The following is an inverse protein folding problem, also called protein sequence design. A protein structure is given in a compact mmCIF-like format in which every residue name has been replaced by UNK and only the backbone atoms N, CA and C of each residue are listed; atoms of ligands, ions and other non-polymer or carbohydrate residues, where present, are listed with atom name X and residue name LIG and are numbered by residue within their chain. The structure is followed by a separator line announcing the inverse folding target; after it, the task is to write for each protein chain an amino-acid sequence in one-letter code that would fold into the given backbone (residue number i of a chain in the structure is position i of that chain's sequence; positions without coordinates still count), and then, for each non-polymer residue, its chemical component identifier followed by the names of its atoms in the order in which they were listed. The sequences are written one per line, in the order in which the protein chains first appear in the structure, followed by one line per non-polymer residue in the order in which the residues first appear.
data_IF_091046024046
#
_entry.id   IF_091046024046
#
_cell.length_a   1.000
_cell.length_b   1.000
_cell.length_c   1.000
_cell.angle_alpha   90.00
_cell.angle_beta   90.00
_cell.angle_gamma   90.00
#
_symmetry.space_group_name_H-M   'P 1'
#
loop_
_entity.id
_entity.type
_entity.pdbx_description
1 polymer ?
#
# COMPACT_ATOMS: atom_id res chain seq x y z
N UNK A 1 3.05 9.24 -10.49
CA UNK A 1 2.35 7.96 -9.37
C UNK A 1 3.06 7.12 -10.12
N UNK A 2 4.46 6.57 -9.11
CA UNK A 2 5.29 5.84 -8.75
C UNK A 2 4.67 4.53 -8.68
N UNK A 3 3.79 4.04 -7.73
CA UNK A 3 3.19 3.25 -7.30
C UNK A 3 2.63 2.20 -8.14
N UNK A 4 1.79 2.76 -9.32
CA UNK A 4 1.67 1.76 -10.68
C UNK A 4 3.00 1.23 -10.92
N UNK A 5 3.60 1.41 -11.83
CA UNK A 5 4.49 1.15 -11.98
C UNK A 5 4.95 -0.41 -11.24
N UNK A 6 5.60 0.07 -9.84
CA UNK A 6 5.62 -1.26 -9.33
C UNK A 6 4.63 -2.31 -9.01
N UNK A 7 3.67 -1.61 -8.78
CA UNK A 7 2.20 -3.05 -9.05
C UNK A 7 2.18 -3.20 -10.24
N UNK A 8 2.57 -2.72 -11.42
CA UNK A 8 2.79 -3.72 -12.41
C UNK A 8 3.88 -4.56 -12.33
N UNK A 9 4.91 -4.41 -12.22
CA UNK A 9 6.31 -5.02 -12.21
C UNK A 9 6.04 -6.01 -11.15
N UNK A 10 5.54 -6.29 -10.02
CA UNK A 10 4.84 -7.16 -8.62
C UNK A 10 4.37 -8.09 -9.11
N UNK A 11 3.00 -7.65 -10.16
CA UNK A 11 2.34 -8.50 -10.78
C UNK A 11 2.24 -9.24 -11.95
N UNK A 12 3.72 -8.57 -13.07
CA UNK A 12 4.57 -9.15 -13.68
C UNK A 12 5.19 -10.59 -13.50
N UNK A 13 5.94 -10.31 -12.13
CA UNK A 13 6.23 -11.53 -11.67
C UNK A 13 6.11 -12.43 -10.82
N UNK A 14 4.83 -12.26 -10.19
CA UNK A 14 3.94 -12.54 -9.80
C UNK A 14 3.27 -13.90 -11.10
N UNK A 15 3.28 -13.00 -12.03
CA UNK A 15 2.72 -14.49 -13.58
C UNK A 15 3.91 -15.29 -13.90
N UNK A 16 4.72 -14.61 -13.17
CA UNK A 16 6.26 -16.22 -14.00
C UNK A 16 6.22 -17.24 -13.06
N UNK A 17 5.32 -17.25 -11.77
CA UNK A 17 5.55 -18.37 -10.79
C UNK A 17 4.94 -19.52 -11.39
N UNK A 18 5.27 -21.05 -11.55
CA UNK A 18 4.44 -21.85 -11.87
C UNK A 18 3.71 -22.49 -10.71
N UNK A 19 2.06 -22.50 -11.34
CA UNK A 19 1.06 -23.54 -10.10
C UNK A 19 0.79 -22.20 -9.17
N UNK A 20 1.11 -20.79 -9.51
CA UNK A 20 0.08 -20.05 -8.89
C UNK A 20 -1.47 -19.86 -9.35
N UNK A 21 -2.39 -19.54 -8.25
CA UNK A 21 -4.03 -19.07 -8.88
C UNK A 21 -3.57 -17.76 -9.55
N UNK A 22 -4.42 -17.81 -10.06
CA UNK A 22 -4.32 -16.09 -10.88
C UNK A 22 -5.06 -15.12 -10.23
N UNK A 23 -6.07 -15.38 -9.47
CA UNK A 23 -6.36 -14.90 -8.42
C UNK A 23 -5.37 -13.72 -7.44
N UNK A 24 -4.50 -14.41 -7.33
CA UNK A 24 -3.31 -13.96 -6.31
C UNK A 24 -2.64 -12.94 -7.31
N UNK A 25 -2.82 -13.20 -8.46
CA UNK A 25 -1.97 -11.98 -8.82
C UNK A 25 -3.21 -11.15 -9.42
N UNK A 26 -4.37 -11.40 -9.76
CA UNK A 26 -5.31 -10.35 -10.07
C UNK A 26 -5.58 -9.80 -8.57
N UNK A 27 -5.63 -10.35 -7.24
CA UNK A 27 -5.98 -9.51 -5.96
C UNK A 27 -4.84 -8.67 -6.30
N UNK A 28 -3.83 -8.91 -6.20
CA UNK A 28 -2.53 -7.44 -5.99
C UNK A 28 -2.78 -6.64 -7.18
N UNK A 29 -2.87 -6.48 -8.35
CA UNK A 29 -3.30 -5.47 -9.45
C UNK A 29 -4.07 -4.72 -9.34
N UNK A 30 -5.41 -5.46 -8.90
CA UNK A 30 -6.70 -4.93 -8.10
C UNK A 30 -6.48 -3.96 -7.14
N UNK A 31 -5.94 -4.54 -6.12
CA UNK A 31 -5.45 -3.54 -4.71
C UNK A 31 -4.66 -2.79 -5.24
N UNK A 32 -3.54 -3.03 -5.62
CA UNK A 32 -2.70 -1.42 -6.14
C UNK A 32 -3.18 -0.14 -6.96
N UNK A 33 -4.11 -0.91 -8.21
CA UNK A 33 -4.97 0.15 -8.55
C UNK A 33 -5.58 0.78 -8.03
N UNK A 34 -6.32 0.15 -7.15
CA UNK A 34 -7.59 0.93 -6.14
C UNK A 34 -6.76 1.63 -5.11
N UNK A 35 -5.40 1.06 -4.40
CA UNK A 35 -4.71 1.81 -3.68
C UNK A 35 -3.81 3.13 -4.18
N UNK A 36 -4.02 2.78 -5.75
CA UNK A 36 -3.27 4.48 -6.54
C UNK A 36 -4.18 5.30 -6.34
N UNK A 37 -5.74 4.73 -6.93
CA UNK A 37 -6.96 6.13 -6.50
C UNK A 37 -7.09 6.52 -5.25
N UNK A 38 -7.08 5.52 -3.77
CA UNK A 38 -7.40 5.75 -2.78
C UNK A 38 -6.57 6.72 -1.79
N UNK A 39 -4.96 6.54 -2.42
CA UNK A 39 -4.26 7.96 -2.14
C UNK A 39 -4.75 9.34 -2.86
N UNK A 40 -5.29 8.94 -4.20
CA UNK A 40 -5.29 10.50 -5.02
C UNK A 40 -6.53 11.06 -4.06
N UNK A 41 -8.02 10.23 -3.76
CA UNK A 41 -9.25 11.09 -3.12
C UNK A 41 -8.78 11.67 -2.46
N UNK A 42 -8.07 11.57 -1.56
CA UNK A 42 -8.16 12.71 0.41
C UNK A 42 -6.80 14.26 -0.62
N UNK A 43 -5.86 13.73 -1.59
CA UNK A 43 -5.68 14.97 -2.32
C UNK A 43 -6.59 15.76 -3.15
N UNK A 44 -7.84 15.37 -3.73
CA UNK A 44 -9.11 15.87 -4.58
C UNK A 44 -9.58 16.34 -2.93
N UNK A 45 -9.90 15.85 -2.10
CA UNK A 45 -10.68 16.62 -1.01
C UNK A 45 -9.81 17.98 -0.37
N UNK A 46 -9.14 17.63 -0.17
CA UNK A 46 -7.95 18.45 0.16
C UNK A 46 -7.81 19.78 -0.68
N UNK A 47 -7.88 19.53 -2.14
CA UNK A 47 -7.75 20.77 -2.77
C UNK A 47 -8.79 21.29 -2.87
N UNK A 48 -10.07 20.60 -3.06
CA UNK A 48 -11.81 20.92 -2.48
C UNK A 48 -11.44 21.83 -1.24
N UNK A 49 -10.72 21.65 -0.22
CA UNK A 49 -11.03 22.23 0.51
C UNK A 49 -10.58 23.87 1.00
N UNK A 50 -9.34 24.00 0.19
CA UNK A 50 -8.54 25.00 -0.18
C UNK A 50 -9.12 25.98 -1.26
N UNK A 51 -9.94 25.43 -2.57
CA UNK A 51 -10.30 26.23 -3.46
C UNK A 51 -11.10 27.55 -2.95
N UNK A 52 -11.81 27.67 -2.28
CA UNK A 52 -12.94 28.46 -1.92
C UNK A 52 -12.60 29.06 -0.29
N UNK A 53 -11.79 29.80 -0.37
CA UNK A 53 -11.82 30.39 1.56
C UNK A 53 -13.17 30.95 2.85
N UNK A 54 -13.67 31.52 1.62
CA UNK A 54 -14.95 32.21 2.04
C UNK A 54 -16.12 31.38 2.30
N UNK A 55 -15.90 30.03 3.06
CA UNK A 55 -17.16 29.11 3.16
C UNK A 55 -17.51 29.13 5.26
N UNK A 56 -18.25 28.90 4.36
CA UNK A 56 -18.92 28.11 6.45
C UNK A 56 -17.58 27.32 7.03
N UNK A 57 -17.02 27.70 8.53
CA UNK A 57 -16.24 27.03 9.12
C UNK A 57 -16.32 25.53 9.16
N UNK A 58 -17.72 25.01 9.64
CA UNK A 58 -17.94 23.23 9.64
C UNK A 58 -18.36 22.78 8.01
N UNK A 59 -18.23 23.48 7.15
CA UNK A 59 -18.03 23.12 5.60
C UNK A 59 -16.47 22.52 5.38
N UNK A 60 -15.57 23.48 6.22
CA UNK A 60 -14.23 23.31 5.73
C UNK A 60 -14.05 22.19 6.86
N UNK A 61 -14.28 21.90 8.38
CA UNK A 61 -14.17 20.91 8.75
C UNK A 61 -14.41 20.18 8.39
N UNK A 62 -16.07 19.71 7.89
CA UNK A 62 -15.72 18.29 7.20
C UNK A 62 -15.22 18.13 6.31
N UNK A 63 -14.66 18.55 5.37
CA UNK A 63 -13.68 18.40 4.39
C UNK A 63 -12.15 18.09 4.92
N UNK A 64 -11.81 18.50 6.28
CA UNK A 64 -11.07 17.72 6.48
C UNK A 64 -11.42 17.08 7.15
N UNK A 65 -12.10 16.64 8.09
CA UNK A 65 -12.20 14.90 8.72
C UNK A 65 -12.63 13.77 7.39
N UNK A 66 -13.41 14.45 6.11
CA UNK A 66 -13.57 13.45 4.97
C UNK A 66 -11.77 12.98 4.72
N UNK A 67 -10.80 13.99 4.11
CA UNK A 67 -9.32 13.83 4.05
C UNK A 67 -9.05 12.67 4.87
N UNK A 68 -9.18 13.16 6.37
CA UNK A 68 -8.35 12.26 7.03
C UNK A 68 -8.97 10.85 6.99
N UNK A 69 -10.23 10.57 6.68
CA UNK A 69 -11.37 9.30 6.81
C UNK A 69 -10.84 8.65 5.51
N UNK A 70 -10.48 9.59 4.07
CA UNK A 70 -10.27 8.82 3.32
C UNK A 70 -9.00 8.17 3.05
N UNK A 71 -8.02 8.77 3.75
CA UNK A 71 -6.39 8.63 3.98
C UNK A 71 -6.22 7.26 4.92
N UNK A 72 -7.21 7.36 5.46
CA UNK A 72 -6.75 6.51 6.93
C UNK A 72 -7.91 5.01 6.73
N UNK A 73 -9.12 5.08 6.55
CA UNK A 73 -10.14 3.80 6.35
C UNK A 73 -9.68 2.80 5.58
N UNK A 74 -9.03 3.45 4.11
CA UNK A 74 -8.91 2.38 3.05
C UNK A 74 -7.51 1.65 3.19
N UNK A 75 -6.65 1.01 4.25
CA UNK A 75 -5.28 0.50 4.64
C UNK A 75 -5.83 -1.05 4.08
N UNK A 76 -7.41 -1.51 4.10
CA UNK A 76 -7.71 -3.00 4.04
C UNK A 76 -7.26 -3.04 2.50
N UNK A 77 -7.38 -2.17 1.40
CA UNK A 77 -6.81 -2.33 -0.07
C UNK A 77 -5.28 -2.57 -0.18
N UNK A 78 -4.48 -2.08 0.57
CA UNK A 78 -2.64 -2.32 0.93
C UNK A 78 -3.19 -3.66 1.40
N UNK A 79 -3.07 -3.48 2.39
CA UNK A 79 -3.45 -5.17 3.18
C UNK A 79 -3.49 -6.57 1.93
N UNK A 80 -4.28 -6.23 1.28
CA UNK A 80 -4.67 -7.55 0.34
C UNK A 80 -3.74 -7.30 -0.70
N UNK A 81 -2.95 -6.21 -1.16
CA UNK A 81 -1.98 -6.53 -2.10
C UNK A 81 -0.80 -6.90 -1.45
N UNK A 82 -0.69 -7.18 -0.52
CA UNK A 82 0.63 -7.28 0.64
C UNK A 82 0.43 -8.73 1.02
N UNK A 83 -0.43 -8.94 1.31
CA UNK A 83 -1.07 -10.83 1.88
C UNK A 83 -0.59 -11.55 0.05
N UNK A 84 -1.29 -10.52 -0.91
CA UNK A 84 -1.16 -11.79 -2.05
C UNK A 84 0.28 -11.35 -2.42
N UNK A 85 1.31 -10.99 -2.51
CA UNK A 85 2.50 -10.63 -2.27
C UNK A 85 3.27 -11.25 -1.56
N UNK A 86 3.07 -11.48 -0.07
CA UNK A 86 3.29 -12.89 0.74
C UNK A 86 3.53 -13.99 0.44
N UNK A 87 1.93 -14.06 0.02
CA UNK A 87 1.82 -15.76 -0.73
C UNK A 87 2.44 -15.89 -2.09
N UNK A 88 2.81 -15.47 -2.80
CA UNK A 88 3.20 -15.44 -4.13
C UNK A 88 4.68 -15.39 -3.83
N UNK A 89 5.09 -14.74 -2.82
CA UNK A 89 7.15 -15.20 -2.26
C UNK A 89 6.98 -16.19 -1.40
N UNK A 90 6.32 -16.48 -0.93
CA UNK A 90 5.75 -17.98 0.11
C UNK A 90 6.01 -19.40 -0.93
N UNK A 91 5.02 -19.23 -2.03
CA UNK A 91 5.14 -20.46 -3.03
C UNK A 91 6.24 -20.25 -4.13
N UNK A 92 6.84 -19.36 -4.23
CA UNK A 92 8.00 -19.26 -5.48
C UNK A 92 8.87 -19.75 -4.57
N UNK A 93 9.34 -21.03 -6.25
CA UNK A 93 9.98 -22.39 -5.94
C UNK A 93 11.37 -22.36 -7.25
N UNK A 94 11.21 -21.07 -7.86
CA UNK A 94 12.11 -20.60 -8.53
C UNK A 94 13.71 -20.18 -7.37
N UNK A 95 14.99 -21.38 -8.45
CA UNK A 95 16.28 -21.30 -7.69
C UNK A 95 16.64 -19.56 -7.32
N UNK A 96 16.43 -18.76 -8.39
CA UNK A 96 16.85 -16.82 -7.76
C UNK A 96 15.46 -16.67 -8.23
N UNK A 97 14.87 -16.47 -7.06
CA UNK A 97 13.38 -16.09 -7.03
C UNK A 97 13.88 -14.14 -6.80
N UNK A 98 13.10 -13.44 -7.17
CA UNK A 98 13.17 -11.89 -7.24
C UNK A 98 12.70 -11.49 -5.77
N UNK A 99 12.38 -12.04 -5.10
CA UNK A 99 11.62 -11.55 -3.65
C UNK A 99 12.07 -12.77 -2.47
N UNK A 100 13.60 -12.43 -2.07
CA UNK A 100 13.84 -13.02 -0.87
C UNK A 100 13.03 -13.63 0.01
N UNK A 101 12.83 -14.86 0.70
CA UNK A 101 11.95 -15.25 1.45
C UNK A 101 11.48 -14.58 2.83
N UNK A 102 12.44 -13.87 3.08
CA UNK A 102 12.28 -13.33 4.50
C UNK A 102 11.21 -12.13 4.08
N UNK A 103 11.22 -11.61 3.19
CA UNK A 103 10.20 -10.45 2.83
C UNK A 103 9.23 -11.10 2.73
N UNK A 104 8.36 -11.70 3.11
CA UNK A 104 7.00 -12.39 2.79
C UNK A 104 6.88 -12.04 4.00
N UNK A 105 7.54 -12.14 5.19
CA UNK A 105 7.04 -11.50 6.79
C UNK A 105 6.87 -10.33 6.59
N UNK A 106 8.08 -9.21 6.03
CA UNK A 106 7.51 -7.98 5.98
C UNK A 106 6.33 -7.70 5.38
N UNK A 107 5.83 -8.28 4.25
CA UNK A 107 4.57 -8.14 3.62
C UNK A 107 3.54 -8.84 4.38
N UNK A 108 3.71 -9.43 5.46
CA UNK A 108 2.45 -9.78 6.43
C UNK A 108 2.58 -8.89 7.99
N UNK A 109 3.69 -8.56 8.44
CA UNK A 109 3.53 -8.34 10.02
C UNK A 109 3.75 -6.68 9.47
N UNK A 110 3.95 -5.94 8.29
CA UNK A 110 3.47 -4.56 8.34
C UNK A 110 1.65 -4.59 7.75
N UNK A 111 1.40 -4.95 7.44
CA UNK A 111 0.01 -4.66 7.31
C UNK A 111 -1.06 -4.16 8.22
N UNK A 112 -0.52 -5.60 9.09
CA UNK A 112 -1.19 -6.36 10.41
C UNK A 112 -0.63 -4.54 11.36
N UNK A 113 -0.41 -3.88 11.07
CA UNK A 113 0.12 -2.69 11.70
C UNK A 113 -0.87 -1.36 11.38
N UNK A 114 -1.49 -1.58 9.97
CA UNK A 114 -2.74 -0.72 9.55
C UNK A 114 -3.93 -1.05 10.13
N UNK A 115 -3.98 -2.41 11.20
CA UNK A 115 -5.44 -2.46 11.43
C UNK A 115 -6.03 -0.97 12.21
N UNK A 116 -5.51 -0.35 13.61
CA UNK A 116 -6.08 0.61 14.22
C UNK A 116 -5.98 2.10 13.50
N UNK A 117 -5.49 1.99 12.06
CA UNK A 117 -5.93 3.32 11.18
C UNK A 117 -7.61 2.59 10.43
N UNK A 118 -7.61 1.94 10.62
CA UNK A 118 -9.29 1.24 9.65
C UNK A 118 -9.96 1.65 10.90
N UNK A 119 -10.16 1.48 11.83
CA UNK A 119 -10.68 1.97 13.04
C UNK A 119 -10.86 3.44 13.35
N UNK A 120 -10.20 4.60 12.61
CA UNK A 120 -9.71 5.44 13.26
C UNK A 120 -11.30 6.65 13.61
N UNK A 121 -12.15 6.45 12.53
CA UNK A 121 -13.38 7.18 12.82
C UNK A 121 -13.93 6.82 14.28
N UNK A 122 -13.71 5.55 15.18
CA UNK A 122 -14.27 5.51 16.43
C UNK A 122 -13.51 6.61 17.43
N UNK A 123 -12.66 6.72 17.00
CA UNK A 123 -11.71 7.51 18.09
C UNK A 123 -11.63 9.17 17.60
N UNK A 124 -11.23 9.99 18.74
CA UNK A 124 -11.55 11.35 18.34
C UNK A 124 -10.02 11.83 19.00
N UNK A 125 -9.57 11.40 20.04
CA UNK A 125 -8.89 11.44 20.59
C UNK A 125 -7.33 10.55 21.11
N UNK A 126 -6.10 10.70 21.44
CA UNK A 126 -5.01 9.60 22.08
C UNK A 126 -4.65 8.86 20.86
N UNK A 127 -4.01 8.20 21.14
CA UNK A 127 -2.64 7.27 20.36
C UNK A 127 -3.50 6.75 19.29
N UNK A 128 -4.69 6.71 19.13
CA UNK A 128 -5.24 6.02 18.17
C UNK A 128 -6.17 6.77 17.28
N UNK A 129 -6.26 8.09 17.42
CA UNK A 129 -6.80 8.94 16.80
C UNK A 129 -6.12 9.05 15.17
N UNK A 130 -6.75 9.87 14.68
CA UNK A 130 -6.13 10.46 13.23
C UNK A 130 -4.87 10.88 13.08
N UNK A 131 -5.06 11.64 14.22
CA UNK A 131 -3.09 12.58 13.98
C UNK A 131 -2.36 11.45 15.15
N UNK A 132 -2.71 10.25 15.78
CA UNK A 132 -2.24 9.87 16.90
C UNK A 132 -0.98 8.66 16.39
N UNK A 133 0.11 8.61 17.17
CA UNK A 133 1.38 7.56 16.93
C UNK A 133 0.51 6.27 16.29
N UNK A 134 0.15 5.79 16.76
CA UNK A 134 -0.37 4.19 16.44
C UNK A 134 -1.28 4.21 15.22
N UNK A 135 -2.48 5.32 15.04
CA UNK A 135 -3.15 5.10 13.79
C UNK A 135 -2.50 5.57 12.51
N UNK A 136 -1.00 6.65 12.82
CA UNK A 136 -0.83 7.40 11.77
C UNK A 136 0.31 7.16 11.39
N UNK A 137 1.37 7.42 12.32
CA UNK A 137 3.39 7.62 12.42
C UNK A 137 3.19 6.13 12.04
N UNK A 138 2.63 5.00 12.68
CA UNK A 138 2.79 3.62 12.63
C UNK A 138 2.94 3.09 11.45
N UNK A 139 1.65 3.47 10.90
CA UNK A 139 1.29 2.91 9.49
C UNK A 139 1.88 3.21 8.32
N UNK A 140 2.55 4.33 8.42
CA UNK A 140 3.08 5.38 7.58
C UNK A 140 4.67 5.09 6.87
N UNK A 141 5.25 5.19 8.17
CA UNK A 141 6.05 4.65 8.01
C UNK A 141 6.45 2.96 7.56
N UNK A 142 5.91 2.51 8.49
CA UNK A 142 6.57 0.81 7.99
C UNK A 142 5.58 0.74 6.27
N UNK A 143 4.38 1.23 5.85
CA UNK A 143 4.49 1.29 4.10
C UNK A 143 5.70 1.74 3.81
N UNK A 144 6.30 2.97 4.14
CA UNK A 144 7.26 3.28 3.66
C UNK A 144 8.38 2.36 3.34
N UNK A 145 8.61 2.07 4.53
CA UNK A 145 10.02 0.97 4.35
C UNK A 145 9.14 -0.52 3.75
N UNK A 146 8.15 -0.94 4.08
CA UNK A 146 8.05 -1.89 2.93
C UNK A 146 8.12 -1.72 1.66
N UNK A 147 7.65 -0.38 1.14
CA UNK A 147 7.47 0.23 -0.35
C UNK A 147 8.84 0.02 -0.59
N UNK A 148 9.64 0.40 -0.23
CA UNK A 148 11.34 1.29 -0.52
C UNK A 148 11.90 -0.51 -0.54
N UNK A 149 11.59 -1.81 0.56
CA UNK A 149 12.05 -2.89 0.34
C UNK A 149 12.12 -3.30 -1.13
N UNK A 150 10.33 -3.61 -1.28
CA UNK A 150 9.74 -4.23 -2.40
C UNK A 150 10.36 -3.83 -3.67
N UNK A 151 10.54 -2.12 -3.93
CA UNK A 151 11.14 -1.87 -4.90
C UNK A 151 12.63 -1.87 -5.00
N UNK A 152 13.30 -2.06 -3.95
CA UNK A 152 14.81 -2.63 -3.84
C UNK A 152 14.95 -4.18 -3.93
N UNK A 153 13.95 -4.72 -3.95
CA UNK A 153 14.07 -6.35 -4.60
C UNK A 153 13.55 -6.57 -6.07
N UNK A 154 12.85 -5.78 -6.50
CA UNK A 154 12.53 -5.13 -7.50
C UNK A 154 13.87 -4.98 -8.94
N UNK A 155 13.92 -4.03 -8.46
CA UNK A 155 15.43 -3.69 -8.89
C UNK A 155 16.58 -4.50 -8.94
N UNK A 156 16.60 -5.21 -7.74
CA UNK A 156 18.04 -6.18 -8.23
C UNK A 156 17.36 -7.14 -9.24
N UNK A 157 16.04 -7.86 -9.27
CA UNK A 157 16.10 -8.40 -9.97
C UNK A 157 16.06 -7.68 -11.26
N UNK A 158 15.48 -6.77 -11.58
CA UNK A 158 16.14 -6.26 -12.76
C UNK A 158 17.04 -6.19 -13.66
N UNK A 159 18.04 -5.65 -12.59
CA UNK A 159 19.96 -5.61 -12.94
C UNK A 159 20.14 -6.65 -13.11
N UNK A 160 19.94 -7.98 -12.37
CA UNK A 160 20.00 -9.25 -12.93
C UNK A 160 19.71 -9.92 -13.82
N UNK A 161 18.25 -9.61 -14.87
CA UNK A 161 18.26 -9.95 -16.01
C UNK A 161 18.79 -9.23 -16.70
N UNK A 162 18.82 -7.90 -16.56
CA UNK A 162 20.26 -7.20 -17.87
C UNK A 162 21.43 -7.90 -18.07
N UNK A 163 22.10 -8.39 -16.94
CA UNK A 163 23.60 -9.21 -17.02
C UNK A 163 23.24 -10.44 -17.61
N UNK A 164 22.23 -10.79 -17.89
CA UNK A 164 22.40 -12.12 -18.59
C UNK A 164 21.86 -12.31 -20.01
N UNK A 165 21.12 -10.95 -20.25
CA UNK A 165 21.13 -10.51 -21.87
C UNK A 165 22.48 -10.42 -22.54
N UNK A 166 23.49 -10.67 -21.78
CA UNK A 166 24.48 -10.50 -22.61
C UNK A 166 25.41 -11.33 -22.20
#
# INVERSE_FOLDING_TARGET
MFYLPMTAAISDQIRQITGIYDAVRNIQLAAGAAGAFAIVMPGVTLAVASYRLDRPIETTQLLNDLFWMLLLIPWPIFMAQSFSLAYAILVDSRAKPPFPKPIALVNILVPITYIPSIAVHCVKTGPVAWNGVVSFWIPIISFGIQVMVDCTCLMRAAAAADMQAY
#
